data_IF_963755469726
#
_entry.id   IF_963755469726
#
_cell.length_a   1.000
_cell.length_b   1.000
_cell.length_c   1.000
_cell.angle_alpha   90.00
_cell.angle_beta   90.00
_cell.angle_gamma   90.00
#
_symmetry.space_group_name_H-M   'P 1'
#
loop_
_entity.id
_entity.type
_entity.pdbx_description
1 polymer ?
#
# COMPACT_ATOMS: atom_id res chain seq x y z
N UNK A 1 20.84 5.75 3.80
CA UNK A 1 20.95 6.56 2.76
C UNK A 1 21.12 5.05 1.20
N UNK A 2 20.35 5.37 0.53
CA UNK A 2 20.63 4.00 -0.46
C UNK A 2 20.98 4.68 -1.69
N UNK A 3 22.12 4.16 -1.74
CA UNK A 3 23.20 4.26 -2.86
C UNK A 3 23.23 3.80 -4.47
N UNK A 4 22.22 2.93 -4.70
CA UNK A 4 22.17 2.23 -5.64
C UNK A 4 20.62 2.06 -6.17
N UNK A 5 19.95 2.11 -7.37
CA UNK A 5 18.69 1.60 -6.98
C UNK A 5 18.92 0.00 -7.07
N UNK A 6 17.80 -0.41 -6.48
CA UNK A 6 16.99 -1.53 -6.00
C UNK A 6 15.71 -1.82 -6.97
N UNK A 7 15.07 -3.16 -7.80
CA UNK A 7 14.20 -3.31 -8.71
C UNK A 7 13.91 -4.66 -7.93
N UNK A 8 12.42 -5.03 -7.61
CA UNK A 8 12.19 -6.33 -7.84
C UNK A 8 10.93 -6.89 -8.84
N UNK A 9 10.69 -7.97 -9.19
CA UNK A 9 9.78 -7.85 -10.21
C UNK A 9 9.21 -9.64 -9.35
N UNK A 10 8.13 -9.58 -9.36
CA UNK A 10 7.24 -11.06 -9.21
C UNK A 10 5.65 -11.29 -9.99
N UNK A 11 5.60 -12.28 -10.93
CA UNK A 11 4.34 -12.32 -11.29
C UNK A 11 3.41 -10.52 -12.08
N UNK A 12 4.28 -10.14 -12.02
CA UNK A 12 3.47 -8.62 -13.06
C UNK A 12 3.13 -7.23 -11.68
N UNK A 13 3.67 -7.84 -10.38
CA UNK A 13 4.03 -6.70 -9.43
C UNK A 13 5.63 -6.64 -9.33
N UNK A 14 5.62 -4.70 -8.96
CA UNK A 14 7.10 -4.34 -9.24
C UNK A 14 7.08 -3.41 -8.41
N UNK A 15 8.33 -3.45 -7.85
CA UNK A 15 8.59 -2.36 -6.86
C UNK A 15 10.05 -1.75 -7.55
N UNK A 16 10.50 -0.86 -7.84
CA UNK A 16 11.45 0.00 -7.90
C UNK A 16 11.80 1.11 -6.43
N UNK A 17 12.99 1.01 -5.74
CA UNK A 17 13.71 2.03 -5.06
C UNK A 17 14.79 2.45 -5.14
N UNK A 18 14.89 3.88 -5.77
CA UNK A 18 16.00 5.16 -6.09
C UNK A 18 16.07 5.94 -4.84
N UNK A 19 17.44 6.31 -5.39
CA UNK A 19 17.95 7.24 -4.37
C UNK A 19 17.49 8.65 -4.78
N UNK A 20 16.83 9.46 -3.73
CA UNK A 20 16.10 10.63 -3.76
C UNK A 20 16.75 10.91 -1.89
N UNK A 21 17.00 12.40 -2.46
CA UNK A 21 16.89 13.10 -0.66
C UNK A 21 15.45 13.62 -0.11
N UNK A 22 14.89 12.68 1.04
CA UNK A 22 13.64 12.94 1.34
C UNK A 22 13.21 11.30 0.77
N UNK A 23 12.00 10.94 1.42
CA UNK A 23 11.10 10.30 1.23
C UNK A 23 9.64 10.30 0.25
N UNK A 24 9.78 10.06 -0.90
CA UNK A 24 8.70 9.77 -1.91
C UNK A 24 8.43 8.43 -2.11
N UNK A 25 7.10 8.25 -2.38
CA UNK A 25 6.19 7.26 -2.58
C UNK A 25 4.77 7.53 -3.96
N UNK A 26 5.30 6.31 -4.59
CA UNK A 26 3.87 6.69 -5.39
C UNK A 26 3.60 5.02 -5.68
N UNK A 27 2.03 4.52 -5.66
CA UNK A 27 1.29 3.43 -5.71
C UNK A 27 0.49 3.16 -6.50
N UNK A 28 0.32 2.04 -7.75
CA UNK A 28 -0.08 2.13 -8.55
C UNK A 28 -1.24 0.86 -8.18
N UNK A 29 -2.62 0.68 -7.84
CA UNK A 29 -3.30 -0.26 -7.63
C UNK A 29 -3.67 -0.72 -9.04
N UNK A 30 -4.33 -2.10 -8.68
CA UNK A 30 -5.17 -3.08 -10.33
C UNK A 30 -5.46 -3.67 -9.74
N UNK A 31 -7.19 -3.67 -9.22
CA UNK A 31 -7.82 -4.54 -8.65
C UNK A 31 -9.15 -4.81 -9.92
N UNK A 32 -9.03 -4.67 -11.16
CA UNK A 32 -9.66 -4.60 -12.35
C UNK A 32 -10.35 -6.43 -12.65
N UNK A 33 -9.57 -7.38 -11.86
CA UNK A 33 -10.78 -8.48 -11.44
C UNK A 33 -11.50 -9.09 -10.62
N UNK A 34 -11.42 -7.96 -9.97
CA UNK A 34 -12.24 -7.73 -8.69
C UNK A 34 -13.36 -6.93 -9.05
N UNK A 35 -13.38 -6.20 -10.44
CA UNK A 35 -14.36 -5.09 -10.73
C UNK A 35 -13.97 -3.85 -10.27
N UNK A 36 -13.35 -3.45 -9.54
CA UNK A 36 -12.62 -2.05 -9.44
C UNK A 36 -11.56 -1.71 -10.42
N UNK A 37 -11.88 0.06 -10.75
CA UNK A 37 -10.78 0.37 -12.27
C UNK A 37 -9.33 0.33 -10.69
N UNK A 38 -8.57 0.43 -12.19
CA UNK A 38 -6.90 0.19 -11.62
C UNK A 38 -7.39 2.38 -11.32
N UNK A 39 -6.33 2.36 -10.31
CA UNK A 39 -6.19 3.32 -9.90
C UNK A 39 -4.63 3.67 -8.97
N UNK A 40 -4.06 5.44 -9.02
CA UNK A 40 -2.64 5.82 -8.85
C UNK A 40 -3.15 6.53 -7.32
N UNK A 41 -1.82 6.99 -6.37
CA UNK A 41 -1.48 7.47 -5.84
C UNK A 41 -0.16 8.14 -5.75
N UNK A 42 0.22 9.74 -5.89
CA UNK A 42 1.96 9.57 -5.24
C UNK A 42 1.88 10.88 -4.29
N UNK A 43 3.22 10.94 -2.95
CA UNK A 43 2.87 11.95 -2.37
C UNK A 43 4.38 11.86 -1.88
N UNK A 44 5.07 13.12 -1.46
CA UNK A 44 6.19 13.35 -0.90
C UNK A 44 5.88 13.42 0.62
N UNK A 45 6.15 12.09 0.71
CA UNK A 45 6.43 11.88 2.46
C UNK A 45 6.97 13.20 3.63
N UNK A 46 5.75 13.70 4.42
CA UNK A 46 6.37 14.53 4.99
C UNK A 46 5.06 14.02 6.18
N UNK A 47 5.55 14.88 7.82
CA UNK A 47 4.44 14.60 9.05
C UNK A 47 3.06 15.35 8.15
N UNK A 48 2.93 16.18 7.68
CA UNK A 48 1.99 17.23 7.21
C UNK A 48 0.72 16.29 6.00
N UNK A 49 2.08 15.83 5.12
CA UNK A 49 0.86 15.12 3.81
C UNK A 49 0.93 13.38 4.75
N UNK A 50 1.12 13.26 5.51
CA UNK A 50 0.98 12.09 6.12
C UNK A 50 -0.23 12.26 7.00
N UNK A 51 -0.69 13.15 7.93
CA UNK A 51 -1.44 13.49 8.55
C UNK A 51 -2.66 13.19 7.73
N UNK A 52 -2.89 14.50 6.62
CA UNK A 52 -3.92 15.11 5.26
C UNK A 52 -3.78 14.19 4.83
N UNK A 53 -3.65 13.32 3.69
CA UNK A 53 -3.69 12.52 2.89
C UNK A 53 -3.73 11.14 3.04
N UNK A 54 -2.91 10.66 3.97
CA UNK A 54 -1.99 9.46 3.96
C UNK A 54 -3.21 8.84 5.31
N UNK A 55 -3.05 9.20 6.21
CA UNK A 55 -3.21 8.47 7.52
C UNK A 55 -4.58 8.56 7.59
N UNK A 56 -5.35 8.93 7.16
CA UNK A 56 -6.98 8.94 7.06
C UNK A 56 -7.37 7.48 6.20
N UNK A 57 -6.69 6.83 5.27
CA UNK A 57 -7.37 6.14 4.21
C UNK A 57 -7.15 4.54 5.15
N UNK A 58 -8.22 4.23 4.85
CA UNK A 58 -8.91 2.91 5.70
C UNK A 58 -8.11 1.45 5.24
N UNK A 59 -7.70 0.58 5.74
CA UNK A 59 -7.92 -1.14 5.09
C UNK A 59 -9.22 -1.19 4.10
N UNK A 60 -9.60 -1.85 3.63
CA UNK A 60 -10.41 -2.69 2.64
C UNK A 60 -10.39 -3.92 2.35
N UNK A 61 -11.50 -4.82 2.25
CA UNK A 61 -11.99 -6.21 1.21
C UNK A 61 -12.62 -6.41 0.36
N UNK A 62 -13.04 -7.41 -0.27
CA UNK A 62 -13.78 -7.57 -0.98
C UNK A 62 -15.19 -8.70 -0.39
N UNK A 63 -16.42 -8.19 -0.75
CA UNK A 63 -17.78 -8.80 -0.07
C UNK A 63 -16.92 -10.51 -0.59
N UNK A 64 -16.66 -10.86 -2.20
CA UNK A 64 -16.59 -12.13 -2.44
C UNK A 64 -15.80 -12.89 -1.64
N UNK A 65 -14.76 -12.03 -0.85
CA UNK A 65 -13.34 -13.00 -0.29
C UNK A 65 -14.22 -12.61 1.36
N UNK A 66 -14.83 -12.04 1.72
CA UNK A 66 -15.25 -12.78 3.20
C UNK A 66 -15.57 -13.64 3.73
N UNK A 67 -16.71 -14.54 3.18
CA UNK A 67 -16.69 -15.61 3.70
C UNK A 67 -15.61 -16.50 3.57
N UNK A 68 -14.65 -16.14 2.51
CA UNK A 68 -13.55 -17.68 2.67
C UNK A 68 -12.64 -16.82 3.74
N UNK A 69 -12.26 -15.78 3.85
CA UNK A 69 -11.80 -15.51 5.04
C UNK A 69 -12.33 -15.77 6.55
N UNK A 70 -13.77 -15.62 6.69
CA UNK A 70 -14.49 -15.56 8.20
C UNK A 70 -13.91 -17.57 8.24
N UNK A 71 -14.59 -18.21 6.72
CA UNK A 71 -14.07 -19.50 7.31
C UNK A 71 -12.26 -20.22 7.72
N UNK A 72 -11.84 -19.47 7.07
CA UNK A 72 -10.18 -19.58 7.08
C UNK A 72 -9.96 -19.10 8.43
N UNK A 73 -10.96 -18.61 9.52
CA UNK A 73 -10.50 -18.00 10.52
C UNK A 73 -9.88 -16.42 10.93
N UNK A 74 -9.84 -16.45 9.80
CA UNK A 74 -9.21 -15.08 9.77
C UNK A 74 -9.99 -13.78 9.66
N UNK A 75 -9.57 -12.23 9.79
CA UNK A 75 -10.37 -11.44 10.06
C UNK A 75 -11.06 -11.18 11.26
N UNK A 76 -10.97 -11.88 11.96
CA UNK A 76 -12.21 -11.99 13.34
C UNK A 76 -12.82 -11.14 13.97
N UNK A 77 -11.67 -10.10 14.14
CA UNK A 77 -11.98 -8.72 14.31
C UNK A 77 -12.78 -7.54 13.76
N UNK A 78 -12.28 -8.21 12.30
CA UNK A 78 -12.77 -6.87 11.58
C UNK A 78 -14.64 -6.73 11.40
N UNK A 79 -14.81 -5.47 11.93
CA UNK A 79 -16.26 -4.74 11.48
C UNK A 79 -16.88 -4.25 10.81
N UNK A 80 -17.99 -3.21 10.36
CA UNK A 80 -18.32 -2.39 9.19
C UNK A 80 -17.50 -1.23 9.62
N UNK A 81 -17.11 -0.81 10.50
CA UNK A 81 -16.41 0.32 11.10
C UNK A 81 -14.95 0.26 10.93
N UNK A 82 -14.15 -0.30 10.62
CA UNK A 82 -12.51 -0.92 10.57
C UNK A 82 -11.95 -0.47 9.36
N UNK A 83 -12.97 -0.90 8.35
CA UNK A 83 -12.57 -1.60 6.97
C UNK A 83 -13.66 -0.63 6.15
N UNK A 84 -12.89 -0.46 4.58
CA UNK A 84 -13.92 -0.58 3.70
C UNK A 84 -14.17 -1.99 3.12
N UNK A 85 -15.65 -1.95 2.96
CA UNK A 85 -15.76 -3.51 1.99
C UNK A 85 -16.42 -3.00 0.19
N UNK A 86 -15.91 -3.62 -0.18
CA UNK A 86 -16.37 -3.31 -1.70
C UNK A 86 -16.66 -4.28 -2.15
N UNK A 87 -18.11 -4.11 -3.29
CA UNK A 87 -18.59 -5.06 -3.45
C UNK A 87 -18.54 -4.46 -5.01
N UNK A 88 -17.49 -5.15 -6.08
CA UNK A 88 -16.91 -4.52 -7.38
C UNK A 88 -16.61 -3.13 -6.74
N UNK A 89 -16.48 -1.68 -7.57
CA UNK A 89 -16.29 -0.56 -7.41
C UNK A 89 -16.80 0.32 -6.19
N UNK A 90 -17.91 -0.24 -5.78
CA UNK A 90 -18.98 0.53 -4.44
C UNK A 90 -18.79 -0.19 -3.54
N UNK A 91 -18.49 0.90 -2.50
CA UNK A 91 -18.27 0.74 -1.14
C UNK A 91 -19.68 0.56 -0.48
N UNK A 92 -20.16 -0.26 -0.02
CA UNK A 92 -21.38 -0.89 0.16
C UNK A 92 -21.15 -0.59 2.02
N UNK A 93 -20.27 -0.20 2.77
CA UNK A 93 -20.43 -0.30 4.35
C UNK A 93 -20.44 1.37 5.07
N UNK A 94 -19.63 2.07 3.66
CA UNK A 94 -19.42 3.39 4.14
C UNK A 94 -19.04 4.28 3.04
N UNK A 95 -19.14 5.54 2.80
CA UNK A 95 -18.18 6.45 2.10
C UNK A 95 -17.49 6.57 1.97
N UNK A 96 -16.62 6.75 0.92
CA UNK A 96 -15.18 6.89 1.04
C UNK A 96 -14.52 7.57 1.65
N UNK A 97 -13.52 8.00 2.16
CA UNK A 97 -12.70 9.29 2.44
C UNK A 97 -12.21 10.38 1.67
N UNK A 98 -11.54 9.50 0.73
CA UNK A 98 -10.83 9.82 -0.77
C UNK A 98 -11.38 9.01 -1.95
N UNK A 99 -11.40 9.66 -3.42
CA UNK A 99 -11.92 8.84 -4.21
C UNK A 99 -10.95 8.20 -4.46
N UNK A 100 -9.36 8.31 -4.44
CA UNK A 100 -8.02 7.40 -4.18
C UNK A 100 -8.07 6.74 -2.94
N UNK A 101 -8.81 5.78 -2.07
CA UNK A 101 -8.51 5.71 -1.20
C UNK A 101 -7.89 4.56 -0.84
N UNK A 102 -7.90 3.65 -1.57
CA UNK A 102 -7.76 2.43 -2.15
C UNK A 102 -5.46 2.39 -2.13
N UNK A 103 -5.40 3.07 -3.12
CA UNK A 103 -3.52 3.45 -3.06
C UNK A 103 -3.11 4.51 -2.48
N UNK A 104 -4.02 5.13 -1.53
CA UNK A 104 -3.49 5.89 -0.45
C UNK A 104 -3.46 4.70 1.18
N UNK A 105 -3.87 4.30 1.15
CA UNK A 105 -3.87 3.20 2.43
C UNK A 105 -2.41 2.17 1.90
N UNK A 106 -2.56 1.66 0.45
CA UNK A 106 -1.37 1.11 0.15
C UNK A 106 -0.31 1.61 0.23
N UNK A 107 0.09 2.63 0.08
CA UNK A 107 0.92 3.78 0.44
C UNK A 107 1.41 3.83 1.79
N UNK A 108 0.49 3.97 2.70
CA UNK A 108 0.31 4.06 4.15
C UNK A 108 1.16 2.42 4.25
N UNK A 109 0.65 1.15 4.36
CA UNK A 109 1.28 -0.06 4.43
C UNK A 109 2.93 0.37 3.94
N UNK A 110 3.09 0.93 2.64
CA UNK A 110 4.78 0.95 2.16
C UNK A 110 5.32 1.78 3.38
N UNK A 111 5.07 2.96 4.17
CA UNK A 111 5.06 4.01 5.06
C UNK A 111 5.61 3.03 6.40
N UNK A 112 4.47 1.92 6.49
CA UNK A 112 4.40 0.88 7.55
C UNK A 112 5.95 0.32 7.98
N UNK A 113 5.94 -0.38 6.62
CA UNK A 113 7.04 -1.58 6.07
C UNK A 113 8.49 -0.79 6.29
N UNK A 114 8.64 0.13 5.63
CA UNK A 114 9.39 1.04 5.48
C UNK A 114 10.05 1.43 6.56
N UNK A 115 8.93 1.61 7.72
CA UNK A 115 9.74 2.16 8.97
C UNK A 115 10.04 1.03 9.19
N UNK A 116 10.52 0.18 8.85
CA UNK A 116 11.49 -0.96 9.73
C UNK A 116 12.92 -0.61 9.38
N UNK A 117 13.26 0.33 8.44
CA UNK A 117 14.50 0.38 8.53
C UNK A 117 14.69 1.68 9.21
N UNK A 118 15.97 1.75 9.74
CA UNK A 118 16.82 2.46 10.78
C UNK A 118 16.72 4.09 10.21
N UNK A 119 16.16 5.25 11.07
CA UNK A 119 15.82 6.52 10.24
C UNK A 119 14.94 6.61 9.53
N UNK A 120 14.64 7.90 9.38
CA UNK A 120 13.93 8.27 7.88
C UNK A 120 14.63 7.97 6.87
N UNK A 121 13.33 7.07 5.93
CA UNK A 121 13.83 6.76 4.24
C UNK A 121 14.46 7.97 3.61
N UNK A 122 15.34 7.76 2.80
CA UNK A 122 15.87 8.74 1.91
C UNK A 122 15.89 7.99 0.52
N UNK A 123 14.56 8.25 0.14
CA UNK A 123 14.75 7.15 -1.22
C UNK A 123 13.02 7.82 -1.95
N UNK A 124 12.98 7.34 -2.96
CA UNK A 124 11.76 7.64 -4.15
C UNK A 124 11.29 6.14 -4.01
N UNK A 125 10.04 5.52 -3.65
CA UNK A 125 9.21 4.23 -3.72
C UNK A 125 8.60 4.54 -4.98
N UNK A 126 8.48 3.46 -5.93
CA UNK A 126 7.54 3.25 -7.17
C UNK A 126 7.01 1.71 -6.95
N UNK A 127 5.31 1.94 -6.41
CA UNK A 127 4.95 0.60 -5.90
C UNK A 127 3.78 0.13 -7.19
N UNK A 128 4.27 -0.83 -8.00
CA UNK A 128 2.84 -1.26 -8.88
C UNK A 128 2.25 -2.63 -8.38
N UNK A 129 1.64 -2.65 -7.50
CA UNK A 129 0.38 -3.89 -7.25
C UNK A 129 1.17 -5.00 -6.15
N UNK A 130 1.79 -4.09 -5.39
CA UNK A 130 2.97 -4.73 -4.88
C UNK A 130 1.77 -5.11 -3.25
N UNK A 131 2.81 -5.57 -1.89
CA UNK A 131 1.48 -5.89 -0.77
C UNK A 131 3.44 -6.28 -0.17
N UNK A 132 2.88 -6.35 1.51
CA UNK A 132 3.54 -6.46 2.61
C UNK A 132 4.85 -7.58 2.16
N UNK A 133 4.62 -8.53 1.64
CA UNK A 133 5.73 -9.73 1.10
C UNK A 133 6.49 -8.55 0.10
N UNK A 134 6.09 -8.33 -0.92
CA UNK A 134 6.83 -7.50 -1.57
C UNK A 134 7.77 -6.17 -1.23
N UNK A 135 7.14 -5.58 0.06
CA UNK A 135 7.74 -4.71 0.61
C UNK A 135 8.83 -5.06 1.86
N UNK A 136 8.26 -6.22 2.09
CA UNK A 136 9.71 -6.75 2.67
C UNK A 136 10.77 -7.31 2.53
N UNK A 137 10.24 -7.72 1.34
CA UNK A 137 11.50 -8.55 0.65
C UNK A 137 12.46 -7.38 -0.33
N UNK A 138 12.02 -6.02 -0.84
CA UNK A 138 12.42 -5.23 -0.95
C UNK A 138 13.60 -4.98 0.11
N UNK A 139 12.89 -4.56 1.32
CA UNK A 139 13.64 -3.90 2.69
C UNK A 139 15.05 -5.19 2.74
N UNK A 140 14.76 -6.46 2.87
CA UNK A 140 16.05 -7.41 2.72
C UNK A 140 16.97 -7.04 1.51
N UNK A 141 16.65 -6.85 0.56
CA UNK A 141 17.04 -6.57 -0.80
C UNK A 141 18.12 -5.34 -0.62
N UNK A 142 17.40 -3.98 0.02
CA UNK A 142 18.02 -3.10 0.50
C UNK A 142 19.15 -2.98 1.67
N UNK A 143 18.71 -3.98 2.43
CA UNK A 143 19.78 -4.05 4.01
C UNK A 143 20.79 -5.23 3.44
N UNK A 144 20.72 -5.68 2.64
CA UNK A 144 22.27 -6.32 1.63
C UNK A 144 23.38 -5.71 1.01
N UNK A 145 22.76 -4.58 0.27
CA UNK A 145 23.40 -3.81 -0.32
C UNK A 145 23.64 -2.71 0.24
N UNK A 146 23.53 -2.08 1.24
CA UNK A 146 23.61 -1.10 2.10
C UNK A 146 25.10 -0.99 2.82
#
# INVERSE_FOLDING_TARGET
MLKKPAVLSDKGCHMAVLPYKGFKAYYFSDFSQKGMPASEFSSVISAETFVKEIAPARTFGFKKEIDLLIKAGLIKGADLGSAVLFDGAKPVNTKLRFKDEVPRHKLLDIIGDFGLLDGMPQMLVIAVKTGHRHNIEMLKNILKTA
#
